data_IF_804111437228
#
_entry.id   IF_804111437228
#
_cell.length_a   1.000
_cell.length_b   1.000
_cell.length_c   1.000
_cell.angle_alpha   90.00
_cell.angle_beta   90.00
_cell.angle_gamma   90.00
#
_symmetry.space_group_name_H-M   'P 1'
#
loop_
_entity.id
_entity.type
_entity.pdbx_description
1 polymer ?
#
# COMPACT_ATOMS: atom_id res chain seq x y z
N UNK A 1 -4.45 28.34 18.88
CA UNK A 1 -3.78 27.40 17.73
C UNK A 1 -2.44 27.77 17.50
N UNK A 2 -2.23 28.88 17.22
CA UNK A 2 -0.59 29.58 17.03
C UNK A 2 -0.12 28.46 17.96
N UNK A 3 -0.13 28.78 19.72
CA UNK A 3 0.61 28.36 20.73
C UNK A 3 1.15 26.86 20.44
N UNK A 4 -0.18 25.76 19.56
CA UNK A 4 -0.01 24.76 19.73
C UNK A 4 1.26 24.49 18.59
N UNK A 5 0.87 25.27 17.31
CA UNK A 5 2.00 24.78 16.31
C UNK A 5 3.59 24.81 16.54
N UNK A 6 3.73 25.91 17.86
CA UNK A 6 4.83 26.49 18.03
C UNK A 6 5.79 25.60 19.21
N UNK A 7 5.07 24.34 19.25
CA UNK A 7 5.81 23.47 20.58
C UNK A 7 6.93 23.05 19.41
N UNK A 8 8.32 22.40 20.20
CA UNK A 8 9.36 21.71 19.66
C UNK A 8 9.04 20.39 18.88
N UNK A 9 8.12 20.00 19.82
CA UNK A 9 7.68 18.41 19.10
C UNK A 9 6.45 18.64 17.65
N UNK A 10 5.93 19.54 18.10
CA UNK A 10 4.83 19.84 16.71
C UNK A 10 5.88 20.26 15.73
N UNK A 11 6.81 20.87 15.86
CA UNK A 11 7.78 21.38 14.37
C UNK A 11 8.72 19.97 14.15
N UNK A 12 8.79 19.56 14.88
CA UNK A 12 9.77 18.20 14.14
C UNK A 12 9.07 16.87 13.67
N UNK A 13 7.25 16.74 14.17
CA UNK A 13 7.06 15.68 13.70
C UNK A 13 5.68 16.07 12.95
N UNK A 14 5.80 18.03 12.68
CA UNK A 14 4.63 18.13 11.94
C UNK A 14 3.19 18.15 12.58
N UNK A 15 2.65 19.47 12.38
CA UNK A 15 1.18 19.08 12.56
C UNK A 15 0.29 18.36 12.07
N UNK A 16 0.27 18.00 11.24
CA UNK A 16 -0.73 17.29 10.35
C UNK A 16 -0.29 16.06 10.82
N UNK A 17 0.81 15.25 10.97
CA UNK A 17 0.83 13.78 11.54
C UNK A 17 0.54 13.84 12.96
N UNK A 18 0.36 14.74 13.81
CA UNK A 18 0.21 15.01 15.27
C UNK A 18 -1.65 14.43 15.40
N UNK A 19 -2.19 15.46 14.29
CA UNK A 19 -3.44 15.23 14.29
C UNK A 19 -3.92 14.00 14.13
N UNK A 20 -3.18 13.25 12.95
CA UNK A 20 -3.40 11.63 12.60
C UNK A 20 -3.09 10.75 13.74
N UNK A 21 -1.56 11.14 14.62
CA UNK A 21 -1.89 10.20 15.60
C UNK A 21 -2.98 9.84 16.64
N UNK A 22 -3.31 11.45 17.13
CA UNK A 22 -4.72 11.49 17.74
C UNK A 22 -6.07 11.10 17.14
N UNK A 23 -6.35 11.38 16.09
CA UNK A 23 -6.93 10.11 15.52
C UNK A 23 -7.15 8.74 15.66
N UNK A 24 -6.03 8.27 15.29
CA UNK A 24 -5.97 7.29 15.61
C UNK A 24 -6.02 6.45 16.68
N UNK A 25 -5.66 7.14 18.12
CA UNK A 25 -5.84 6.99 19.37
C UNK A 25 -7.44 7.12 19.97
N UNK A 26 -8.05 8.21 19.18
CA UNK A 26 -9.52 8.42 19.22
C UNK A 26 -10.70 7.63 18.81
N UNK A 27 -9.74 6.73 17.55
CA UNK A 27 -10.38 5.76 17.01
C UNK A 27 -10.37 4.23 17.63
N UNK A 28 -9.15 4.29 18.35
CA UNK A 28 -9.08 3.22 19.18
C UNK A 28 -10.24 3.11 20.28
N UNK A 29 -10.01 4.32 21.05
CA UNK A 29 -11.31 4.64 22.50
C UNK A 29 -12.93 3.62 21.64
N UNK A 30 -12.87 4.79 20.35
CA UNK A 30 -13.92 5.06 20.31
C UNK A 30 -14.56 3.32 19.82
N UNK A 31 -14.05 3.01 19.21
CA UNK A 31 -14.43 1.06 18.32
C UNK A 31 -14.02 0.35 19.93
N UNK A 32 -13.69 0.24 20.88
CA UNK A 32 -13.32 -0.39 21.82
C UNK A 32 -14.57 -0.15 22.70
N UNK A 33 -14.87 1.16 23.22
CA UNK A 33 -16.09 1.45 23.92
C UNK A 33 -17.60 1.05 23.19
N UNK A 34 -17.55 1.12 21.54
CA UNK A 34 -18.61 0.67 21.02
C UNK A 34 -18.91 -0.64 21.07
N UNK A 35 -18.18 -0.96 20.24
CA UNK A 35 -17.89 -2.91 20.76
C UNK A 35 -18.01 -2.99 22.09
N UNK A 36 -18.02 -2.59 23.28
CA UNK A 36 -17.81 -3.32 24.97
C UNK A 36 -16.97 -4.16 25.11
N UNK A 37 -15.25 -3.94 24.00
CA UNK A 37 -14.31 -4.72 24.25
C UNK A 37 -13.03 -3.79 23.60
N UNK A 38 -12.16 -4.01 24.00
CA UNK A 38 -10.54 -3.71 23.56
C UNK A 38 -10.93 -3.68 21.74
N UNK A 39 -10.14 -3.11 21.13
CA UNK A 39 -9.95 -3.49 19.48
C UNK A 39 -9.19 -4.52 19.53
N UNK A 40 -9.43 -4.80 18.33
CA UNK A 40 -8.49 -6.41 18.45
C UNK A 40 -7.00 -5.62 17.40
N UNK A 41 -6.30 -5.54 18.28
CA UNK A 41 -4.84 -5.16 17.81
C UNK A 41 -4.08 -6.22 16.71
N UNK A 42 -4.45 -7.00 17.18
CA UNK A 42 -3.84 -8.53 16.33
C UNK A 42 -4.15 -8.77 14.62
N UNK A 43 -5.22 -8.31 15.03
CA UNK A 43 -6.09 -8.13 13.40
C UNK A 43 -5.75 -6.74 12.86
N UNK A 44 -5.81 -5.59 13.35
CA UNK A 44 -5.14 -4.42 13.03
C UNK A 44 -3.71 -4.90 12.42
N UNK A 45 -3.40 -5.26 13.13
CA UNK A 45 -1.09 -5.81 13.07
C UNK A 45 -1.39 -6.32 11.97
N UNK A 46 -1.92 -7.68 11.35
CA UNK A 46 -2.33 -8.45 10.54
C UNK A 46 -2.55 -7.98 9.35
N UNK A 47 -3.90 -6.59 9.29
CA UNK A 47 -4.06 -5.99 8.10
C UNK A 47 -3.05 -4.80 7.70
N UNK A 48 -1.88 -4.35 8.54
CA UNK A 48 -1.20 -3.25 8.66
C UNK A 48 -0.40 -3.83 7.87
N UNK A 49 0.30 -4.96 7.95
CA UNK A 49 1.30 -5.89 7.72
C UNK A 49 1.11 -5.78 5.90
N UNK A 50 0.61 -6.28 5.38
CA UNK A 50 0.51 -6.29 3.90
C UNK A 50 -0.22 -5.14 2.99
N UNK A 51 -1.12 -4.48 3.56
CA UNK A 51 -1.94 -2.94 3.47
C UNK A 51 -0.02 -2.15 3.18
N UNK A 52 0.41 -2.06 4.86
CA UNK A 52 1.51 -1.02 4.49
C UNK A 52 2.61 -1.62 3.33
N UNK A 53 2.78 -2.14 2.65
CA UNK A 53 3.58 -2.54 1.48
C UNK A 53 3.44 -1.93 0.30
N UNK A 54 1.92 -1.73 0.10
CA UNK A 54 0.65 -1.44 -0.22
C UNK A 54 0.75 -0.31 -0.41
N UNK A 55 0.97 0.34 0.23
CA UNK A 55 0.92 1.80 0.54
C UNK A 55 2.53 2.73 0.53
N UNK A 56 3.26 1.52 0.68
CA UNK A 56 4.94 1.85 0.70
C UNK A 56 5.33 2.24 -0.64
N UNK A 57 4.43 1.17 -1.43
CA UNK A 57 4.92 1.20 -3.13
C UNK A 57 3.99 2.59 -3.68
N UNK A 58 2.58 2.76 -3.73
CA UNK A 58 1.78 3.35 -4.38
C UNK A 58 2.82 5.01 -3.84
N UNK A 59 3.15 5.09 -2.34
CA UNK A 59 3.81 6.69 -2.50
C UNK A 59 4.62 7.11 -3.44
N UNK A 60 5.53 5.96 -3.67
CA UNK A 60 6.19 6.44 -4.87
C UNK A 60 5.55 6.87 -6.11
N UNK A 61 4.74 6.27 -6.69
CA UNK A 61 3.89 6.26 -7.79
C UNK A 61 3.14 7.86 -7.70
N UNK A 62 2.45 7.90 -6.45
CA UNK A 62 2.03 9.21 -6.16
C UNK A 62 2.71 10.48 -6.22
N UNK A 63 3.83 10.15 -5.86
CA UNK A 63 4.92 11.22 -5.32
C UNK A 63 5.19 12.01 -7.19
N UNK A 64 4.93 10.90 -8.04
CA UNK A 64 5.17 11.41 -9.40
C UNK A 64 3.96 11.91 -9.96
N UNK A 65 2.95 12.30 -9.36
CA UNK A 65 1.82 12.54 -9.83
C UNK A 65 1.44 11.72 -10.50
N UNK A 66 1.78 10.79 -10.67
CA UNK A 66 0.58 9.21 -10.84
C UNK A 66 0.01 8.82 -10.08
N UNK A 67 -1.33 7.84 -10.48
CA UNK A 67 -2.04 6.84 -9.85
C UNK A 67 -1.94 5.25 -10.25
N UNK A 68 -1.64 3.90 -9.40
CA UNK A 68 -1.49 2.93 -9.49
C UNK A 68 -2.78 2.21 -8.96
N UNK A 69 -3.62 2.16 -9.70
CA UNK A 69 -4.80 0.99 -9.45
C UNK A 69 -4.96 0.20 -9.63
N UNK A 70 -3.50 -0.68 -9.74
CA UNK A 70 -3.60 -2.01 -9.87
C UNK A 70 -2.98 -2.95 -8.75
N UNK A 71 -2.54 -2.29 -8.03
CA UNK A 71 -1.47 -2.83 -6.94
C UNK A 71 -2.53 -4.12 -6.20
N UNK A 72 -3.54 -3.86 -5.66
CA UNK A 72 -3.98 -4.77 -4.96
C UNK A 72 -4.20 -6.00 -6.10
N UNK A 73 -5.11 -6.08 -6.92
CA UNK A 73 -5.22 -7.01 -7.85
C UNK A 73 -3.83 -7.89 -8.60
N UNK A 74 -2.72 -7.14 -8.44
CA UNK A 74 -1.62 -7.90 -8.69
C UNK A 74 -1.26 -8.29 -7.42
N UNK A 75 -1.37 -7.95 -6.31
CA UNK A 75 -0.99 -8.21 -5.24
C UNK A 75 -1.30 -9.61 -5.15
N UNK A 76 -2.98 -9.57 -5.82
CA UNK A 76 -3.78 -11.21 -5.54
C UNK A 76 -3.19 -11.86 -6.75
N UNK A 77 -3.29 -11.33 -7.76
CA UNK A 77 -2.46 -12.03 -8.77
C UNK A 77 -1.12 -12.86 -8.53
N UNK A 78 -0.50 -12.48 -8.16
CA UNK A 78 1.50 -13.17 -7.26
C UNK A 78 1.13 -13.94 -6.41
N UNK A 79 -0.30 -13.65 -5.29
CA UNK A 79 -0.59 -14.92 -4.72
C UNK A 79 -1.05 -15.93 -4.90
N UNK A 80 -2.20 -15.79 -6.00
CA UNK A 80 -3.03 -16.93 -6.68
C UNK A 80 -1.52 -17.55 -7.59
N UNK A 81 -0.50 -16.97 -8.25
CA UNK A 81 0.12 -17.78 -9.23
C UNK A 81 1.01 -18.43 -8.04
N UNK A 82 1.88 -17.67 -6.99
CA UNK A 82 2.86 -18.57 -6.18
C UNK A 82 1.64 -19.79 -5.21
N UNK A 83 0.37 -19.27 -4.75
CA UNK A 83 0.23 -20.17 -3.86
C UNK A 83 -0.65 -21.49 -4.83
N UNK A 84 -0.80 -21.52 -6.34
CA UNK A 84 -1.05 -22.49 -7.30
C UNK A 84 0.39 -23.39 -7.53
N UNK A 85 1.36 -22.91 -7.54
CA UNK A 85 2.27 -23.14 -8.12
C UNK A 85 3.11 -24.30 -6.80
N UNK A 86 2.40 -23.42 -5.48
CA UNK A 86 3.09 -24.69 -4.23
C UNK A 86 2.12 -25.65 -3.85
N UNK A 87 0.96 -25.03 -3.65
CA UNK A 87 -0.25 -26.47 -3.49
C UNK A 87 -0.49 -27.17 -4.56
N UNK A 88 -1.01 -26.33 -5.86
CA UNK A 88 -1.12 -27.91 -6.68
C UNK A 88 0.00 -28.42 -7.38
N UNK A 89 0.85 -27.68 -7.69
CA UNK A 89 1.92 -28.69 -8.50
C UNK A 89 3.41 -28.88 -7.68
N UNK A 90 3.43 -28.70 -6.39
CA UNK A 90 4.11 -29.35 -5.11
C UNK A 90 5.39 -28.55 -5.82
N UNK A 91 5.61 -27.11 -6.19
CA UNK A 91 7.55 -27.01 -6.54
C UNK A 91 7.88 -26.39 -4.76
N UNK A 92 8.82 -26.29 -4.64
CA UNK A 92 9.32 -25.68 -3.45
C UNK A 92 9.15 -24.60 -2.89
N UNK A 93 8.81 -24.13 -1.72
CA UNK A 93 8.19 -23.05 -1.05
C UNK A 93 9.35 -21.57 -1.66
N UNK A 94 10.22 -21.46 -1.86
CA UNK A 94 11.21 -20.91 -1.91
C UNK A 94 10.73 -20.48 -3.64
N UNK A 95 10.85 -21.50 -3.97
CA UNK A 95 10.49 -21.10 -5.25
C UNK A 95 8.76 -20.21 -5.65
N UNK A 96 8.03 -20.70 -5.16
CA UNK A 96 6.74 -20.11 -5.01
C UNK A 96 6.78 -18.94 -4.22
N UNK A 97 7.48 -18.17 -3.52
CA UNK A 97 8.06 -17.37 -2.42
C UNK A 97 8.55 -15.62 -3.87
N UNK A 98 9.56 -16.58 -4.54
CA UNK A 98 10.20 -16.16 -5.20
C UNK A 98 9.20 -15.35 -6.37
N UNK A 99 8.26 -16.37 -7.42
CA UNK A 99 7.77 -15.85 -8.23
C UNK A 99 6.62 -14.94 -7.74
N UNK A 100 6.25 -15.10 -6.78
CA UNK A 100 5.42 -14.25 -6.28
C UNK A 100 6.05 -12.68 -6.41
N UNK A 101 7.00 -12.57 -5.82
CA UNK A 101 7.62 -11.15 -6.28
C UNK A 101 7.55 -10.93 -7.66
N UNK A 102 7.94 -11.92 -8.23
CA UNK A 102 8.67 -12.03 -9.54
C UNK A 102 6.98 -11.32 -10.34
N UNK A 103 6.40 -12.05 -10.15
CA UNK A 103 4.95 -11.47 -10.90
C UNK A 103 4.63 -10.34 -10.31
N UNK A 104 4.37 -9.77 -9.02
CA UNK A 104 4.53 -8.23 -9.12
C UNK A 104 5.46 -7.37 -9.74
N UNK A 105 6.69 -7.99 -9.43
CA UNK A 105 7.87 -6.90 -9.94
C UNK A 105 7.28 -6.68 -11.90
N UNK A 106 6.92 -8.09 -12.43
CA UNK A 106 6.87 -7.76 -13.98
C UNK A 106 5.53 -6.85 -14.26
N UNK A 107 4.46 -7.03 -13.29
CA UNK A 107 3.49 -5.92 -13.33
C UNK A 107 3.67 -4.54 -13.11
N UNK A 108 4.72 -4.40 -12.41
CA UNK A 108 5.14 -2.83 -11.88
C UNK A 108 6.70 -2.55 -13.46
N UNK A 109 6.78 -3.51 -13.77
CA UNK A 109 7.82 -2.59 -14.85
C UNK A 109 7.33 -2.67 -15.42
N UNK A 110 5.78 -3.53 -16.36
CA UNK A 110 4.89 -3.51 -17.17
C UNK A 110 3.64 -1.70 -17.32
N UNK A 111 3.55 -1.28 -16.06
CA UNK A 111 3.47 -0.16 -15.44
C UNK A 111 4.34 0.83 -16.20
N UNK A 112 5.33 0.64 -15.61
CA UNK A 112 6.53 1.91 -15.63
C UNK A 112 6.69 1.94 -17.42
N UNK A 113 6.56 1.02 -17.92
CA UNK A 113 6.96 0.89 -19.47
C UNK A 113 5.72 1.79 -20.41
N UNK A 114 4.95 1.30 -19.59
CA UNK A 114 3.51 2.04 -20.41
C UNK A 114 3.11 3.55 -19.97
N UNK A 115 3.57 4.01 -18.75
CA UNK A 115 3.45 5.41 -18.22
C UNK A 115 4.76 6.16 -18.86
N UNK A 116 5.95 5.75 -18.44
CA UNK A 116 7.06 6.21 -18.76
C UNK A 116 7.93 6.30 -20.26
N UNK A 117 7.34 5.50 -20.93
CA UNK A 117 8.10 5.66 -22.06
C UNK A 117 6.97 5.43 -23.39
N UNK A 118 6.22 4.36 -22.66
CA UNK A 118 4.80 4.57 -23.95
C UNK A 118 3.38 5.79 -23.54
N UNK A 119 4.00 6.88 -22.72
CA UNK A 119 3.38 7.80 -22.07
C UNK A 119 2.11 8.03 -22.04
N UNK A 120 1.15 6.43 -21.79
CA UNK A 120 -0.36 6.25 -21.37
C UNK A 120 -0.61 7.10 -20.34
N UNK A 121 -1.46 7.46 -20.15
CA UNK A 121 -2.09 8.25 -18.75
C UNK A 121 -1.70 7.00 -18.03
N UNK A 122 -1.40 6.92 -16.78
CA UNK A 122 -1.17 6.22 -15.44
C UNK A 122 -2.60 5.66 -15.27
N UNK A 123 -3.60 6.44 -15.00
CA UNK A 123 -4.89 5.51 -14.22
C UNK A 123 -5.26 4.84 -15.50
N UNK A 124 -5.12 4.99 -17.02
CA UNK A 124 -5.66 3.80 -18.15
C UNK A 124 -4.20 3.04 -18.05
N UNK A 125 -3.11 3.37 -17.42
CA UNK A 125 -2.20 1.70 -17.83
C UNK A 125 -2.71 1.20 -16.57
N UNK A 126 -2.97 1.82 -15.29
CA UNK A 126 -2.95 0.34 -14.19
C UNK A 126 -4.09 0.09 -14.23
N UNK A 127 -5.58 1.19 -14.96
CA UNK A 127 -6.69 0.15 -14.95
C UNK A 127 -6.79 -1.28 -15.93
N UNK A 128 -5.53 -1.03 -17.00
CA UNK A 128 -5.35 -1.95 -18.05
C UNK A 128 -4.80 -3.31 -17.05
N UNK A 129 -3.53 -3.07 -16.50
CA UNK A 129 -3.04 -4.34 -15.65
C UNK A 129 -3.74 -4.50 -14.49
N UNK A 130 -4.70 -3.95 -13.85
CA UNK A 130 -5.71 -4.36 -12.61
C UNK A 130 -6.13 -5.38 -13.49
N UNK A 131 -7.18 -4.88 -14.49
CA UNK A 131 -7.71 -6.44 -15.85
C UNK A 131 -6.78 -7.13 -15.75
N UNK A 132 -5.75 -7.50 -16.17
CA UNK A 132 -4.64 -8.22 -16.93
C UNK A 132 -4.68 -9.43 -15.68
N UNK A 133 -4.16 -8.28 -14.91
CA UNK A 133 -3.44 -9.51 -12.82
C UNK A 133 -4.53 -10.12 -13.11
N UNK A 134 -6.25 -9.71 -12.89
CA UNK A 134 -7.33 -10.41 -12.47
C UNK A 134 -7.29 -11.64 -13.61
N UNK A 135 -7.42 -11.45 -14.64
CA UNK A 135 -7.54 -12.39 -15.57
C UNK A 135 -6.36 -13.57 -15.78
N UNK A 136 -5.24 -13.33 -15.20
CA UNK A 136 -4.10 -14.10 -15.13
C UNK A 136 -4.75 -15.12 -13.73
N UNK A 137 -4.77 -14.43 -12.91
CA UNK A 137 -5.51 -15.02 -11.36
C UNK A 137 -6.60 -15.82 -11.75
N UNK A 138 -7.79 -15.85 -12.83
CA UNK A 138 -8.72 -16.67 -12.70
C UNK A 138 -8.43 -17.70 -13.95
N UNK A 139 -7.47 -17.45 -14.76
CA UNK A 139 -6.61 -18.55 -16.07
C UNK A 139 -5.99 -19.46 -14.66
N UNK A 140 -4.97 -18.73 -14.22
CA UNK A 140 -4.40 -19.80 -13.28
C UNK A 140 -5.10 -20.52 -12.55
N UNK A 141 -6.20 -20.30 -11.51
CA UNK A 141 -6.88 -20.97 -10.88
C UNK A 141 -8.07 -21.99 -10.94
N UNK A 142 -7.78 -21.63 -12.24
CA UNK A 142 -9.36 -21.97 -13.29
C UNK A 142 -10.84 -21.77 -12.42
N UNK A 143 -10.30 -20.10 -12.00
CA UNK A 143 -11.60 -19.53 -11.36
C UNK A 143 -11.58 -19.45 -9.60
N UNK A 144 -11.03 -20.71 -9.36
CA UNK A 144 -11.05 -21.02 -7.78
C UNK A 144 -10.29 -20.20 -7.04
N UNK A 145 -10.23 -20.23 -6.09
CA UNK A 145 -9.33 -19.79 -4.97
C UNK A 145 -8.40 -20.15 -4.41
N UNK A 146 -7.08 -19.97 -3.72
CA UNK A 146 -5.76 -20.57 -3.37
C UNK A 146 -5.75 -20.82 -2.06
N UNK A 147 -5.27 -21.40 -1.39
CA UNK A 147 -5.11 -21.31 0.23
C UNK A 147 -3.56 -21.64 0.35
N UNK A 148 -3.13 -21.31 0.55
CA UNK A 148 -1.48 -21.39 0.75
C UNK A 148 -1.57 -22.16 2.33
N UNK A 149 -0.16 -22.98 2.62
CA UNK A 149 -0.17 -23.76 3.72
C UNK A 149 -0.86 -22.84 5.02
N UNK A 150 -2.04 -23.31 5.71
CA UNK A 150 -2.26 -23.11 7.33
C UNK A 150 -1.09 -23.48 8.41
N UNK A 151 -1.35 -22.77 9.61
CA UNK A 151 -0.31 -23.36 11.32
C UNK A 151 -0.46 -24.70 11.30
N UNK A 152 0.83 -25.26 11.29
CA UNK A 152 0.73 -26.85 11.37
C UNK A 152 0.69 -27.57 10.14
N UNK A 153 0.67 -27.14 8.95
CA UNK A 153 0.57 -27.65 7.86
C UNK A 153 2.22 -27.83 7.09
N UNK A 154 2.68 -28.54 6.50
CA UNK A 154 4.08 -28.68 5.17
C UNK A 154 4.09 -27.14 4.89
N UNK A 155 5.26 -26.23 5.09
CA UNK A 155 5.71 -25.29 4.78
C UNK A 155 5.28 -24.15 5.00
N UNK A 156 4.95 -24.20 6.57
CA UNK A 156 4.07 -23.45 6.72
C UNK A 156 4.68 -22.09 7.61
N UNK A 157 6.54 -22.36 7.30
CA UNK A 157 7.13 -21.56 8.20
C UNK A 157 7.22 -20.26 7.84
N UNK A 158 6.39 -19.91 6.32
CA UNK A 158 6.36 -18.45 5.86
C UNK A 158 5.51 -17.56 6.99
N UNK A 159 4.74 -18.64 7.39
CA UNK A 159 3.79 -17.44 8.44
C UNK A 159 4.30 -17.05 9.43
N UNK A 160 6.03 -17.33 10.12
CA UNK A 160 6.98 -16.90 10.88
C UNK A 160 7.27 -15.39 10.39
N UNK A 161 6.86 -14.75 8.97
CA UNK A 161 7.07 -13.65 8.47
C UNK A 161 6.08 -12.91 8.50
N UNK A 162 4.99 -13.28 9.71
CA UNK A 162 3.97 -12.28 9.84
C UNK A 162 4.14 -12.09 11.25
N UNK A 163 3.65 -12.88 12.46
CA UNK A 163 3.61 -13.70 13.72
C UNK A 163 4.91 -15.32 14.07
N UNK A 164 5.78 -14.19 14.49
CA UNK A 164 6.84 -15.52 15.20
C UNK A 164 6.82 -15.88 16.63
N UNK A 165 6.03 -17.14 17.30
CA UNK A 165 6.11 -16.54 19.35
C UNK A 165 5.70 -15.34 19.70
N UNK A 166 4.44 -14.86 18.95
CA UNK A 166 3.64 -14.36 19.55
C UNK A 166 4.38 -12.23 18.88
N UNK A 167 5.84 -12.43 18.53
CA UNK A 167 6.11 -11.35 17.80
C UNK A 167 5.75 -11.13 16.68
N UNK A 168 5.33 -9.55 16.35
CA UNK A 168 4.58 -9.19 15.31
C UNK A 168 5.91 -8.46 14.38
N UNK A 169 6.15 -10.01 13.90
CA UNK A 169 7.49 -10.08 12.59
C UNK A 169 7.47 -8.81 11.56
N UNK A 170 6.01 -9.58 10.82
CA UNK A 170 5.83 -8.67 10.40
C UNK A 170 5.66 -7.14 10.10
N UNK A 171 5.25 -6.34 11.08
CA UNK A 171 5.70 -5.13 11.49
C UNK A 171 6.98 -4.51 11.48
N UNK A 172 8.04 -5.58 11.84
CA UNK A 172 8.97 -5.36 12.18
C UNK A 172 10.00 -5.35 10.81
N UNK A 173 9.32 -6.04 9.86
CA UNK A 173 9.82 -5.61 8.58
C UNK A 173 9.28 -5.10 7.76
N UNK A 174 8.12 -4.55 7.78
CA UNK A 174 7.28 -3.46 7.48
C UNK A 174 8.21 -2.14 8.16
N UNK A 175 8.17 -1.78 8.91
CA UNK A 175 9.22 -0.46 9.59
C UNK A 175 10.21 -0.68 9.20
N UNK A 176 11.14 -1.93 8.93
CA UNK A 176 12.43 -1.53 8.15
C UNK A 176 12.30 -1.30 7.15
N UNK A 177 11.40 -1.80 6.23
CA UNK A 177 11.15 -1.47 4.65
C UNK A 177 11.09 -0.02 4.93
N UNK A 178 9.92 0.38 5.39
CA UNK A 178 9.47 1.76 5.34
C UNK A 178 10.92 2.80 5.60
N UNK A 179 11.69 2.31 6.32
CA UNK A 179 12.99 3.13 6.58
C UNK A 179 13.96 2.99 5.48
N UNK A 180 13.97 1.92 4.71
CA UNK A 180 14.99 1.96 3.85
C UNK A 180 13.76 3.17 2.60
N UNK A 181 12.41 2.70 2.67
CA UNK A 181 11.75 3.49 1.17
C UNK A 181 12.06 4.91 1.48
N UNK A 182 12.24 5.08 2.96
CA UNK A 182 11.98 6.90 3.83
C UNK A 182 13.58 7.11 3.58
N UNK A 183 14.94 6.48 3.11
CA UNK A 183 15.77 6.95 3.15
C UNK A 183 15.82 6.94 1.39
N UNK A 184 15.72 6.29 0.79
CA UNK A 184 15.21 6.07 -0.58
C UNK A 184 14.97 7.33 -1.10
N UNK A 185 13.50 7.72 -0.63
CA UNK A 185 12.93 8.59 -1.28
C UNK A 185 13.32 10.18 -0.48
N UNK A 186 13.71 10.38 0.89
CA UNK A 186 14.24 11.62 0.85
C UNK A 186 16.03 11.88 1.49
N UNK A 187 16.73 10.91 1.08
CA UNK A 187 18.64 11.25 0.74
C UNK A 187 19.04 10.94 -0.26
N UNK A 188 17.88 10.10 -1.43
CA UNK A 188 18.94 9.59 -2.25
C UNK A 188 18.66 10.61 -3.60
N UNK A 189 19.31 10.10 -5.03
CA UNK A 189 18.58 10.65 -6.08
C UNK A 189 17.87 10.18 -6.80
N UNK A 190 17.55 9.09 -6.12
CA UNK A 190 15.67 8.67 -6.86
C UNK A 190 15.05 9.24 -6.68
N UNK A 191 14.75 9.42 -4.97
CA UNK A 191 13.71 10.20 -4.44
C UNK A 191 13.68 11.55 -4.55
N UNK A 192 14.60 12.15 -5.32
CA UNK A 192 14.70 13.44 -5.36
C UNK A 192 14.27 13.61 -7.29
N UNK A 193 15.03 12.57 -7.65
CA UNK A 193 14.35 12.78 -8.85
C UNK A 193 12.54 12.66 -9.11
N UNK A 194 12.10 11.94 -8.31
CA UNK A 194 10.79 10.75 -8.07
C UNK A 194 9.81 12.58 -7.86
N UNK A 195 10.27 13.18 -6.92
CA UNK A 195 9.52 14.42 -6.27
C UNK A 195 9.80 15.54 -7.23
N UNK A 196 11.41 15.55 -7.79
CA UNK A 196 11.14 17.07 -8.89
C UNK A 196 10.37 16.65 -9.96
N UNK A 197 10.26 15.45 -10.47
CA UNK A 197 9.71 15.19 -12.04
C UNK A 197 7.27 15.47 -11.28
N UNK A 198 7.28 14.68 -10.22
CA UNK A 198 6.23 15.49 -9.89
C UNK A 198 5.70 16.48 -9.48
N UNK A 199 6.66 17.79 -9.14
CA UNK A 199 6.65 19.03 -9.34
C UNK A 199 6.09 19.83 -10.35
N UNK A 200 7.58 19.52 -11.26
CA UNK A 200 7.75 20.01 -12.69
C UNK A 200 8.63 19.62 -13.49
N UNK A 201 7.47 18.07 -14.12
CA UNK A 201 8.32 17.03 -15.25
C UNK A 201 9.07 18.15 -16.28
N UNK A 202 8.79 18.67 -16.56
CA UNK A 202 9.26 19.80 -17.69
C UNK A 202 10.57 20.17 -17.01
N UNK A 203 10.44 21.02 -16.14
CA UNK A 203 12.05 21.39 -15.50
C UNK A 203 13.27 20.68 -15.27
N UNK A 204 12.65 19.54 -14.91
CA UNK A 204 13.46 18.55 -14.41
C UNK A 204 13.97 17.67 -16.21
N UNK A 205 13.54 17.84 -17.04
CA UNK A 205 13.60 17.01 -18.42
C UNK A 205 14.72 18.36 -18.82
N UNK A 206 14.79 19.81 -18.67
CA UNK A 206 15.19 20.51 -19.15
C UNK A 206 16.68 20.85 -18.69
N UNK A 207 16.99 20.20 -17.43
CA UNK A 207 17.89 20.00 -16.53
C UNK A 207 18.93 18.73 -16.88
N UNK A 208 18.22 18.14 -17.94
CA UNK A 208 19.35 16.79 -18.77
C UNK A 208 18.59 15.78 -17.69
N UNK A 209 17.85 15.57 -16.94
CA UNK A 209 17.79 14.26 -15.78
C UNK A 209 16.63 13.55 -16.86
N UNK A 210 17.02 12.14 -17.81
CA UNK A 210 15.75 11.42 -18.11
C UNK A 210 14.66 10.71 -17.12
N UNK A 211 13.70 11.87 -17.38
CA UNK A 211 12.26 11.73 -16.32
C UNK A 211 11.54 10.52 -16.68
N UNK A 212 11.91 9.78 -17.95
CA UNK A 212 11.26 8.23 -18.00
C UNK A 212 11.48 7.09 -17.27
N UNK A 213 12.83 7.40 -16.88
CA UNK A 213 13.96 6.31 -16.08
C UNK A 213 13.21 6.16 -14.60
N UNK A 214 13.02 7.95 -14.17
CA UNK A 214 12.71 7.73 -12.66
C UNK A 214 11.23 7.32 -12.29
N UNK A 215 10.30 7.62 -13.37
CA UNK A 215 9.32 7.55 -13.16
C UNK A 215 9.07 6.44 -13.68
N UNK A 216 9.69 5.29 -14.67
CA UNK A 216 9.23 3.93 -14.37
C UNK A 216 9.74 3.07 -12.98
N UNK A 217 10.82 3.72 -12.51
CA UNK A 217 11.45 3.17 -11.73
C UNK A 217 10.54 3.27 -10.13
N UNK A 218 9.57 4.31 -9.93
CA UNK A 218 8.52 4.61 -9.27
C UNK A 218 7.16 2.94 -9.40
N UNK A 219 6.87 3.00 -10.52
CA UNK A 219 6.23 1.76 -10.92
C UNK A 219 7.16 0.40 -10.29
N UNK A 220 8.06 0.40 -10.85
CA UNK A 220 8.69 -0.81 -10.43
C UNK A 220 8.70 -1.20 -8.67
N UNK A 221 9.42 -0.26 -7.71
CA UNK A 221 8.86 -0.28 -6.81
C UNK A 221 7.65 -0.71 -6.55
N UNK A 222 6.96 0.10 -6.98
CA UNK A 222 5.06 -0.52 -6.34
C UNK A 222 5.02 -1.84 -6.79
N UNK A 223 5.04 -2.27 -8.07
CA UNK A 223 5.07 -3.81 -7.89
C UNK A 223 5.62 -4.22 -7.05
N UNK A 224 7.40 -4.50 -7.11
CA UNK A 224 7.94 -5.28 -6.15
C UNK A 224 7.03 -5.29 -4.96
N UNK A 225 6.99 -4.24 -4.16
CA UNK A 225 6.19 -4.21 -3.12
C UNK A 225 4.91 -4.72 -2.76
N UNK A 226 3.81 -4.85 -3.97
CA UNK A 226 2.75 -5.76 -3.77
C UNK A 226 3.21 -7.16 -4.13
N UNK A 227 4.14 -7.69 -4.71
CA UNK A 227 4.22 -9.29 -4.32
C UNK A 227 4.96 -9.29 -2.71
N UNK A 228 5.92 -8.44 -2.24
CA UNK A 228 5.69 -8.65 -0.98
C UNK A 228 4.56 -8.72 -0.15
N UNK A 229 3.89 -7.72 -0.41
CA UNK A 229 2.49 -7.67 -0.02
C UNK A 229 1.91 -9.04 0.15
N UNK A 230 1.80 -9.85 -1.26
CA UNK A 230 1.08 -10.85 -1.14
C UNK A 230 1.85 -12.35 -0.21
N UNK A 231 2.84 -12.09 0.08
CA UNK A 231 3.74 -13.20 1.06
C UNK A 231 3.19 -12.15 2.27
N UNK A 232 3.05 -11.33 2.65
CA UNK A 232 2.28 -10.98 4.46
C UNK A 232 1.06 -11.10 4.25
N UNK A 233 0.23 -11.21 3.06
CA UNK A 233 -1.23 -11.47 2.93
C UNK A 233 -1.11 -13.16 3.40
N UNK A 234 -1.07 -13.99 2.26
CA UNK A 234 -0.84 -15.12 2.66
C UNK A 234 -0.33 -15.58 3.78
N UNK A 235 0.94 -15.42 5.10
CA UNK A 235 1.02 -15.22 6.28
C UNK A 235 -0.23 -15.07 7.01
N UNK A 236 -0.53 -13.39 6.67
CA UNK A 236 -1.60 -13.60 7.65
C UNK A 236 -3.47 -14.16 7.36
N UNK A 237 -3.88 -14.56 6.47
CA UNK A 237 -4.84 -14.39 5.90
C UNK A 237 -5.25 -16.38 5.53
N UNK A 238 -4.31 -16.55 4.73
CA UNK A 238 -4.23 -17.66 4.09
C UNK A 238 -5.12 -17.73 2.68
N UNK A 239 -5.97 -17.39 2.21
CA UNK A 239 -7.08 -17.68 1.29
C UNK A 239 -6.86 -15.88 0.17
N UNK A 240 -6.84 -17.00 -0.91
CA UNK A 240 -6.73 -15.93 -1.99
C UNK A 240 -7.87 -16.00 -2.71
N UNK A 241 -8.65 -14.84 -2.83
CA UNK A 241 -10.10 -14.91 -3.93
C UNK A 241 -9.38 -14.71 -5.07
N UNK A 242 -10.01 -15.62 -6.37
CA UNK A 242 -9.65 -15.42 -7.90
C UNK A 242 -10.83 -14.34 -7.90
N UNK A 243 -9.58 -12.89 -8.72
CA UNK A 243 -11.09 -11.71 -9.17
C UNK A 243 -10.97 -10.67 -8.53
N UNK A 244 -10.35 -11.05 -7.02
CA UNK A 244 -9.93 -9.40 -6.04
C UNK A 244 -9.37 -8.86 -5.59
N UNK A 245 -9.19 -8.02 -4.99
CA UNK A 245 -7.75 -7.17 -4.51
C UNK A 245 -8.58 -5.65 -4.60
N UNK A 246 -9.90 -5.15 -5.27
CA UNK A 246 -9.49 -3.78 -5.44
C UNK A 246 -9.95 -2.84 -4.45
N UNK A 247 -10.79 -3.33 -3.24
CA UNK A 247 -10.93 -2.69 -1.95
C UNK A 247 -9.32 -2.17 -1.42
N UNK A 248 -8.18 -2.73 -1.62
CA UNK A 248 -6.91 -2.37 -0.97
C UNK A 248 -6.15 -1.77 -1.94
N UNK A 249 -6.52 -1.46 -3.10
CA UNK A 249 -6.06 -0.39 -4.14
C UNK A 249 -6.46 1.28 -3.32
N UNK A 250 -7.47 1.29 -3.17
CA UNK A 250 -8.37 2.64 -2.34
C UNK A 250 -7.75 2.58 -1.12
N UNK A 251 -8.02 1.70 -0.26
CA UNK A 251 -7.41 1.99 0.96
C UNK A 251 -5.91 2.46 0.92
N UNK A 252 -4.81 1.76 -0.11
CA UNK A 252 -3.40 2.41 0.27
C UNK A 252 -3.27 3.55 -0.28
N UNK A 253 -4.19 3.98 -1.68
CA UNK A 253 -4.32 5.29 -1.71
C UNK A 253 -4.57 6.22 -1.01
N UNK A 254 -6.33 6.13 -0.06
CA UNK A 254 -6.51 6.62 0.62
C UNK A 254 -5.52 6.95 2.14
N UNK A 255 -4.34 5.72 2.49
CA UNK A 255 -3.71 6.10 3.96
C UNK A 255 -2.79 7.11 3.08
N UNK A 256 -2.31 6.75 1.83
CA UNK A 256 -0.98 8.29 1.63
C UNK A 256 -1.65 9.41 1.27
N UNK A 257 -3.28 9.74 0.70
CA UNK A 257 -3.20 10.83 0.71
C UNK A 257 -3.54 11.50 2.07
N UNK A 258 -3.95 10.43 2.89
CA UNK A 258 -4.08 11.04 4.15
C UNK A 258 -3.29 11.24 5.28
N UNK A 259 -1.78 10.73 4.94
CA UNK A 259 -0.56 10.67 4.98
C UNK A 259 0.04 11.74 4.85
N UNK A 260 -0.57 12.28 3.70
CA UNK A 260 -0.01 13.68 3.06
C UNK A 260 0.64 13.62 2.19
N UNK A 261 0.88 12.72 1.48
CA UNK A 261 1.39 12.54 0.43
C UNK A 261 0.59 13.11 -0.84
N UNK A 262 0.52 14.04 -1.55
CA UNK A 262 -0.27 14.87 -2.95
C UNK A 262 -0.43 14.08 -3.90
N UNK A 263 -1.80 14.09 -4.11
CA UNK A 263 -2.17 13.40 -5.80
C UNK A 263 -1.51 14.20 -6.73
N UNK A 264 -1.26 15.60 -6.69
CA UNK A 264 -0.52 16.41 -7.93
C UNK A 264 0.61 15.82 -8.22
N UNK A 265 1.48 15.35 -7.35
CA UNK A 265 3.09 14.93 -7.21
C UNK A 265 3.55 16.50 -6.60
N UNK A 266 4.97 15.43 -6.07
CA UNK A 266 6.29 16.25 -6.16
C UNK A 266 6.34 16.60 -4.05
N UNK A 267 5.41 15.88 -3.41
CA UNK A 267 5.69 15.94 -2.23
C UNK A 267 4.97 14.37 -1.53
N UNK A 268 5.63 14.06 -0.67
CA UNK A 268 5.20 12.36 -0.61
C UNK A 268 5.66 12.01 0.54
N UNK A 269 4.63 11.48 2.04
CA UNK A 269 5.43 11.06 3.17
C UNK A 269 5.37 9.92 3.88
N UNK A 270 6.45 8.91 4.07
CA UNK A 270 6.61 7.67 4.06
C UNK A 270 5.52 7.33 5.24
N UNK A 271 6.66 8.11 6.40
CA UNK A 271 5.60 8.10 8.00
C UNK A 271 4.30 8.44 8.21
N UNK A 272 3.29 9.41 6.90
CA UNK A 272 2.57 10.06 6.90
C UNK A 272 1.81 8.60 6.36
N UNK A 273 2.17 7.72 5.15
CA UNK A 273 1.38 6.67 4.66
C UNK A 273 1.05 5.50 5.28
N UNK A 274 2.09 5.41 6.68
CA UNK A 274 1.92 4.28 7.78
C UNK A 274 1.03 4.61 8.60
N UNK A 275 0.99 5.50 8.69
CA UNK A 275 0.04 6.09 10.10
C UNK A 275 -1.50 6.22 9.46
N UNK A 276 -1.60 6.34 8.17
CA UNK A 276 -2.88 5.98 7.42
C UNK A 276 -3.20 4.75 7.22
N UNK A 277 -2.25 3.86 7.32
CA UNK A 277 -2.65 2.54 7.09
C UNK A 277 -3.66 1.91 8.60
N UNK A 278 -2.39 2.31 9.44
CA UNK A 278 -3.23 2.48 10.58
C UNK A 278 -4.41 2.51 10.99
N UNK A 279 -4.77 4.24 10.65
CA UNK A 279 -6.38 4.33 10.88
C UNK A 279 -7.28 3.44 9.77
N UNK A 280 -6.51 3.16 8.55
CA UNK A 280 -7.67 2.40 7.78
C UNK A 280 -7.96 0.90 8.31
N UNK A 281 -6.30 0.40 8.85
CA UNK A 281 -6.65 -0.89 9.33
C UNK A 281 -7.48 -1.41 10.97
N UNK A 282 -7.56 0.16 11.57
CA UNK A 282 -8.55 0.26 12.77
C UNK A 282 -9.64 0.36 12.28
N UNK A 283 -9.96 0.98 11.52
CA UNK A 283 -11.32 1.51 10.68
C UNK A 283 -12.24 -0.03 10.02
N UNK A 284 -11.18 -0.57 9.06
CA UNK A 284 -11.82 -2.48 8.85
C UNK A 284 -11.86 -2.90 10.07
N UNK A 285 -11.40 -3.48 10.97
CA UNK A 285 -11.66 -4.55 12.12
C UNK A 285 -12.11 -3.94 12.80
N UNK A 286 -12.70 -2.57 13.61
CA UNK A 286 -13.45 -1.58 14.02
C UNK A 286 -14.66 -1.80 13.55
N UNK A 287 -15.40 -1.80 12.19
CA UNK A 287 -16.61 -1.74 11.60
C UNK A 287 -16.74 -3.22 11.82
N UNK A 288 -16.04 -3.99 11.78
CA UNK A 288 -16.45 -5.37 11.75
C UNK A 288 -16.92 -6.06 13.12
N UNK A 289 -15.80 -5.10 13.93
CA UNK A 289 -15.52 -5.45 15.69
C UNK A 289 -17.34 -4.82 16.57
N UNK A 290 -18.34 -3.88 15.67
CA UNK A 290 -19.03 -3.58 15.44
C UNK A 290 -20.52 -4.09 14.64
N UNK A 291 -20.15 -5.52 14.71
CA UNK A 291 -21.19 -6.37 13.67
C UNK A 291 -21.83 -5.48 12.37
N UNK A 292 -21.59 -4.62 12.10
CA UNK A 292 -21.82 -3.92 10.80
C UNK A 292 -21.23 -4.33 9.36
N UNK A 293 -21.90 -4.24 8.50
CA UNK A 293 -21.62 -5.32 7.27
C UNK A 293 -20.63 -4.16 6.95
N UNK A 294 -19.24 -5.21 6.18
CA UNK A 294 -18.21 -5.05 5.79
C UNK A 294 -18.78 -3.88 4.32
N UNK A 295 -19.72 -4.07 4.36
CA UNK A 295 -19.57 -2.96 2.72
C UNK A 295 -19.92 -1.33 3.17
N UNK A 296 -19.43 -1.36 4.85
CA UNK A 296 -19.49 0.18 5.24
C UNK A 296 -18.56 0.87 4.81
N UNK A 297 -17.27 -0.12 4.90
CA UNK A 297 -15.89 0.65 4.60
C UNK A 297 -15.82 0.88 3.39
N UNK A 298 -16.34 0.31 2.03
CA UNK A 298 -16.63 1.08 0.85
C UNK A 298 -16.58 2.30 1.07
N UNK A 299 -17.94 2.92 1.98
CA UNK A 299 -18.48 4.20 2.00
C UNK A 299 -17.59 5.01 2.73
N UNK A 300 -17.65 4.58 3.59
CA UNK A 300 -16.27 5.48 4.81
C UNK A 300 -15.05 5.39 4.40
N UNK A 301 -14.56 4.73 3.22
CA UNK A 301 -13.40 4.49 2.43
C UNK A 301 -12.88 6.04 1.54
N UNK A 302 -14.39 5.34 0.35
CA UNK A 302 -15.00 6.72 -0.19
C UNK A 302 -14.56 7.77 -0.06
N UNK A 303 -15.54 8.13 1.00
CA UNK A 303 -15.91 9.53 1.84
C UNK A 303 -14.31 10.46 2.18
N UNK A 304 -13.44 9.11 2.91
CA UNK A 304 -12.59 10.26 3.26
C UNK A 304 -11.50 10.15 2.30
N UNK A 305 -11.31 9.35 1.46
CA UNK A 305 -10.47 10.06 0.03
C UNK A 305 -11.39 10.88 -0.44
N UNK A 306 -12.84 11.36 -0.70
CA UNK A 306 -12.81 12.78 -0.92
C UNK A 306 -12.74 13.79 -0.55
N UNK A 307 -12.49 13.57 0.59
CA UNK A 307 -12.10 14.55 1.78
C UNK A 307 -10.45 15.13 2.43
N UNK A 308 -10.10 14.16 1.63
CA UNK A 308 -8.17 14.64 1.92
C UNK A 308 -7.76 14.74 0.19
N UNK A 309 -8.30 14.71 -0.71
CA UNK A 309 -8.40 14.81 -2.00
C UNK A 309 -8.98 16.50 -1.96
N UNK A 310 -10.19 16.66 -1.28
CA UNK A 310 -10.55 17.76 -1.40
C UNK A 310 -9.55 18.92 -0.74
N UNK A 311 -9.15 18.56 0.58
CA UNK A 311 -8.17 19.12 1.97
C UNK A 311 -6.58 19.43 0.62
N UNK A 312 -6.15 18.42 -0.02
CA UNK A 312 -5.04 18.71 -0.62
C UNK A 312 -5.02 19.84 -1.62
N UNK A 313 -6.42 19.62 -2.35
CA UNK A 313 -6.22 20.78 -3.51
C UNK A 313 -6.78 21.66 -2.73
N UNK A 314 -7.11 22.27 -1.64
CA UNK A 314 -7.90 23.23 -1.15
C UNK A 314 -6.51 23.78 -0.52
N UNK A 315 -5.52 22.75 0.04
CA UNK A 315 -4.02 23.74 0.91
C UNK A 315 -3.26 24.28 -0.27
N UNK A 316 -3.08 23.94 -1.47
CA UNK A 316 -1.99 23.85 -2.29
C UNK A 316 -3.21 25.67 -3.17
N UNK A 317 -4.17 25.77 -3.23
CA UNK A 317 -4.41 27.13 -3.67
C UNK A 317 -4.27 27.62 -2.63
N UNK A 318 -4.23 27.70 -1.53
CA UNK A 318 -3.80 28.88 -0.75
C UNK A 318 -2.59 28.84 -0.51
N UNK A 319 -1.24 28.32 -0.79
CA UNK A 319 0.09 28.72 -1.11
C UNK A 319 -0.04 29.29 -2.61
N UNK A 320 -0.04 29.43 -3.17
CA UNK A 320 -0.05 30.39 -4.44
C UNK A 320 -0.73 31.54 -4.26
#
# INVERSE_FOLDING_TARGET
MEKFKNLPIVKKLGFNRIVLVVIMVLLYFLFSVVSGRPLDMGNVLNTVDFMGFLALGVTFVIATGGIDFSIGPVMFCSGLVGGQLLVVHGWPLWTALLITIAVGLVFGIANGVMVAYMKLPSFISSMASMRIAKGIGLLATNSAGVSWPSSGAENDWYRNLVVSNGVPVGLIILLATAVICAIVLNKTRIGRYILCIGSNREAVRLSGVDTRKWEALAYVFCGLLAGVAAIMYAGAITKFAAGQGDVFNNNAIAACVMGGTSMAGGTASIAGSLIGIFIISMLRVGITAMKFSPDWQYIITGVIVALCVFADIRSRARKK
#
